data_IF_272649914092
#
_entry.id   IF_272649914092
#
_cell.length_a   1.000
_cell.length_b   1.000
_cell.length_c   1.000
_cell.angle_alpha   90.00
_cell.angle_beta   90.00
_cell.angle_gamma   90.00
#
_symmetry.space_group_name_H-M   'P 1'
#
loop_
_entity.id
_entity.type
_entity.pdbx_description
1 polymer ?
#
# COMPACT_ATOMS: atom_id res chain seq x y z
N UNK A 1 -10.04 -9.95 -10.02
CA UNK A 1 -9.40 -10.01 -9.23
C UNK A 1 -8.48 -11.37 -8.96
N UNK A 2 -9.83 -12.29 -8.34
CA UNK A 2 -9.57 -13.79 -8.23
C UNK A 2 -8.89 -14.37 -8.95
N UNK A 3 -8.55 -14.12 -10.22
CA UNK A 3 -7.94 -14.48 -11.39
C UNK A 3 -6.68 -14.53 -11.51
N UNK A 4 -6.05 -13.99 -10.17
CA UNK A 4 -4.40 -13.89 -10.09
C UNK A 4 -3.87 -15.35 -9.89
N UNK A 5 -4.48 -16.35 -9.16
CA UNK A 5 -4.83 -17.63 -8.75
C UNK A 5 -4.49 -18.15 -10.19
N UNK A 6 -5.03 -18.36 -11.21
CA UNK A 6 -5.33 -18.80 -12.24
C UNK A 6 -4.37 -18.91 -13.44
N UNK A 7 -3.81 -17.97 -12.85
CA UNK A 7 -2.63 -17.17 -14.13
C UNK A 7 -1.22 -17.72 -13.65
N UNK A 8 -0.41 -17.47 -14.93
CA UNK A 8 1.09 -17.63 -14.43
C UNK A 8 2.19 -16.19 -14.98
N UNK A 9 2.65 -15.96 -13.48
CA UNK A 9 3.19 -14.66 -13.50
C UNK A 9 3.39 -14.02 -14.22
N UNK A 10 4.66 -13.40 -14.94
CA UNK A 10 5.05 -12.60 -15.82
C UNK A 10 3.72 -12.59 -17.11
N UNK A 11 3.44 -13.64 -17.37
CA UNK A 11 2.46 -13.48 -19.45
C UNK A 11 1.43 -13.05 -18.46
N UNK A 12 0.34 -14.01 -17.38
CA UNK A 12 -0.53 -12.97 -16.95
C UNK A 12 -0.56 -11.42 -16.50
N UNK A 13 0.41 -10.52 -16.30
CA UNK A 13 0.59 -9.68 -16.36
C UNK A 13 0.22 -8.50 -17.09
N UNK A 14 1.01 -9.49 -18.46
CA UNK A 14 1.30 -9.04 -19.75
C UNK A 14 -0.10 -8.91 -20.84
N UNK A 15 -0.76 -10.17 -20.40
CA UNK A 15 -2.03 -10.59 -21.42
C UNK A 15 -3.41 -9.68 -20.39
N UNK A 16 -3.43 -9.48 -19.48
CA UNK A 16 -4.05 -8.51 -18.59
C UNK A 16 -4.67 -6.93 -18.87
N UNK A 17 -3.42 -6.79 -20.01
CA UNK A 17 -3.14 -5.17 -19.61
C UNK A 17 -3.53 -4.93 -21.17
N UNK A 18 -3.39 -5.49 -22.05
CA UNK A 18 -3.77 -5.68 -23.68
C UNK A 18 -4.86 -4.45 -23.92
N UNK A 19 -5.59 -3.66 -22.81
CA UNK A 19 -6.66 -3.08 -22.88
C UNK A 19 -5.55 -1.40 -22.37
N UNK A 20 -6.45 -0.35 -22.85
CA UNK A 20 -5.75 0.73 -22.02
C UNK A 20 -6.74 1.00 -20.40
N UNK A 21 -7.55 -0.26 -20.03
CA UNK A 21 -8.25 -0.15 -19.20
C UNK A 21 -6.92 -0.38 -17.42
N UNK A 22 -7.65 0.56 -16.71
CA UNK A 22 -6.67 0.60 -15.20
C UNK A 22 -7.70 -0.08 -14.04
N UNK A 23 -7.07 -1.04 -13.50
CA UNK A 23 -7.63 -2.01 -12.48
C UNK A 23 -6.99 -1.89 -11.16
N UNK A 24 -7.97 -1.68 -10.09
CA UNK A 24 -7.89 -1.04 -8.80
C UNK A 24 -8.18 -2.39 -8.25
N UNK A 25 -7.46 -2.76 -7.13
CA UNK A 25 -7.11 -3.78 -5.93
C UNK A 25 -7.30 -2.60 -4.52
N UNK A 26 -8.80 -3.26 -4.19
CA UNK A 26 -8.64 -2.65 -3.00
C UNK A 26 -8.30 -3.93 -1.65
N UNK A 27 -7.53 -3.16 -0.46
CA UNK A 27 -7.24 -4.61 0.34
C UNK A 27 -7.53 -3.88 1.75
N UNK A 28 -8.61 -4.02 2.39
CA UNK A 28 -9.30 -2.99 3.45
C UNK A 28 -8.92 -3.15 4.77
N UNK A 29 -7.85 -3.93 4.80
CA UNK A 29 -7.02 -4.63 6.09
C UNK A 29 -5.72 -5.38 5.90
N UNK A 30 -4.86 -5.00 6.33
CA UNK A 30 -3.62 -5.53 4.87
C UNK A 30 -3.45 -6.99 6.07
N UNK A 31 -4.02 -6.76 7.74
CA UNK A 31 -3.71 -7.58 8.94
C UNK A 31 -3.26 -8.74 8.51
N UNK A 32 -3.85 -9.76 8.19
CA UNK A 32 -3.46 -11.20 7.97
C UNK A 32 -3.26 -11.35 6.16
N UNK A 33 -3.16 -10.06 5.55
CA UNK A 33 -3.14 -10.43 4.43
C UNK A 33 -1.94 -10.77 3.74
N UNK A 34 -1.70 -12.25 2.78
CA UNK A 34 -0.89 -12.96 2.53
C UNK A 34 -0.01 -14.18 3.45
N UNK A 35 -0.48 -14.01 4.82
CA UNK A 35 -0.16 -14.74 5.36
C UNK A 35 -1.23 -15.86 5.53
N UNK A 36 -0.68 -17.32 4.96
CA UNK A 36 -1.43 -18.59 4.52
C UNK A 36 -1.52 -18.46 3.29
N UNK A 37 -0.50 -17.73 2.44
CA UNK A 37 -1.42 -18.48 1.13
C UNK A 37 0.07 -18.74 0.41
N UNK A 38 -0.17 -19.44 -0.94
CA UNK A 38 1.08 -20.19 -1.18
C UNK A 38 2.15 -18.97 -1.56
N UNK A 39 3.31 -19.68 -1.44
CA UNK A 39 4.79 -18.93 -1.72
C UNK A 39 4.52 -18.21 -3.62
N UNK A 40 4.08 -19.36 -4.40
CA UNK A 40 3.84 -18.57 -5.69
C UNK A 40 2.94 -17.53 -5.87
N UNK A 41 1.54 -17.64 -5.12
CA UNK A 41 1.03 -16.41 -5.47
C UNK A 41 1.29 -15.01 -4.49
N UNK A 42 2.49 -15.62 -3.09
CA UNK A 42 2.75 -14.06 -3.08
C UNK A 42 3.93 -13.71 -3.64
N UNK A 43 4.11 -14.13 -4.81
CA UNK A 43 5.54 -13.70 -5.71
C UNK A 43 4.52 -13.47 -6.64
N UNK A 44 3.81 -13.57 -7.01
CA UNK A 44 2.80 -13.20 -7.80
C UNK A 44 2.72 -11.86 -7.58
N UNK A 45 1.80 -11.60 -6.83
CA UNK A 45 1.42 -10.29 -5.67
C UNK A 45 2.17 -9.34 -5.96
N UNK A 46 3.61 -9.99 -5.70
CA UNK A 46 4.61 -9.11 -5.14
C UNK A 46 5.52 -8.25 -7.01
N UNK A 47 5.29 -9.50 -7.65
CA UNK A 47 5.14 -8.84 -9.03
C UNK A 47 4.41 -7.94 -9.97
N UNK A 48 3.17 -8.07 -9.51
CA UNK A 48 2.24 -6.85 -10.08
C UNK A 48 2.03 -5.79 -9.36
N UNK A 49 2.65 -5.82 -8.11
CA UNK A 49 2.99 -4.42 -6.92
C UNK A 49 4.23 -3.95 -7.70
N UNK A 50 5.44 -4.18 -8.46
CA UNK A 50 6.31 -3.82 -8.35
C UNK A 50 6.40 -3.76 -9.79
N UNK A 51 5.43 -3.49 -10.59
CA UNK A 51 5.45 -3.00 -12.23
C UNK A 51 3.88 -2.87 -12.08
N UNK A 52 3.23 -2.28 -11.44
CA UNK A 52 1.47 -1.41 -11.59
C UNK A 52 2.04 -1.03 -12.39
N UNK A 53 2.27 0.21 -12.50
CA UNK A 53 1.93 1.47 -13.46
C UNK A 53 2.43 0.93 -15.01
N UNK A 54 3.72 -0.15 -15.22
CA UNK A 54 3.03 -0.90 -16.81
C UNK A 54 1.85 -1.78 -16.89
N UNK A 55 1.88 -2.63 -15.44
CA UNK A 55 0.29 -3.50 -16.00
C UNK A 55 -0.82 -2.59 -15.67
N UNK A 56 -0.97 -1.78 -15.46
CA UNK A 56 -2.14 -0.78 -15.24
C UNK A 56 -3.13 -1.36 -14.45
N UNK A 57 -2.30 -1.58 -13.43
CA UNK A 57 -2.85 -2.13 -11.93
C UNK A 57 -2.44 -1.57 -10.80
N UNK A 58 -3.21 -0.86 -9.63
CA UNK A 58 -3.08 0.07 -8.80
C UNK A 58 -3.62 -0.53 -7.61
N UNK A 59 -3.29 -0.67 -6.29
CA UNK A 59 -3.15 -1.16 -5.03
C UNK A 59 -3.53 0.40 -4.41
N UNK A 60 -4.63 -0.05 -3.51
CA UNK A 60 -5.17 0.65 -2.51
C UNK A 60 -5.71 -0.34 -1.38
N UNK A 61 -4.13 0.11 -0.05
CA UNK A 61 -4.16 -1.07 0.66
C UNK A 61 -4.40 0.20 2.06
N UNK A 62 -5.02 -0.70 3.22
CA UNK A 62 -5.14 0.23 4.73
C UNK A 62 -4.77 -0.75 5.27
N UNK A 63 -4.55 -0.15 6.63
CA UNK A 63 -4.38 -0.97 7.77
C UNK A 63 -4.07 0.53 8.76
N UNK A 64 -4.20 -0.25 9.97
CA UNK A 64 -3.51 0.39 11.08
C UNK A 64 -1.83 0.05 11.36
N UNK A 65 -1.33 1.46 11.96
CA UNK A 65 0.85 0.72 12.11
C UNK A 65 0.78 -0.57 12.70
N UNK A 66 0.08 -1.04 13.88
CA UNK A 66 -0.34 -2.16 14.29
C UNK A 66 -0.22 -3.47 13.30
N UNK A 67 -1.28 -3.35 12.08
CA UNK A 67 -1.22 -4.21 11.37
C UNK A 67 -0.21 -4.49 10.40
N UNK A 68 -0.32 -3.50 9.70
CA UNK A 68 1.39 -3.49 8.93
C UNK A 68 2.64 -3.53 9.80
N UNK A 69 2.47 -3.47 10.56
CA UNK A 69 3.50 -3.93 11.87
C UNK A 69 4.16 -5.32 11.86
N UNK A 70 2.85 -6.09 12.10
CA UNK A 70 2.82 -7.76 12.63
C UNK A 70 2.70 -8.09 11.67
N UNK A 71 2.48 -7.73 10.07
CA UNK A 71 2.24 -8.66 9.30
C UNK A 71 3.67 -8.61 8.36
N UNK A 72 4.51 -9.91 8.00
CA UNK A 72 5.88 -10.22 7.85
C UNK A 72 5.42 -10.80 6.57
N UNK A 73 4.60 -10.67 5.39
CA UNK A 73 4.09 -11.26 4.70
C UNK A 73 5.69 -10.62 3.38
N UNK A 74 5.91 -11.52 2.69
CA UNK A 74 6.78 -10.94 1.61
C UNK A 74 6.12 -9.50 0.63
N UNK A 75 4.90 -9.53 0.13
CA UNK A 75 3.70 -8.75 -0.41
C UNK A 75 3.64 -7.56 0.58
N UNK A 76 3.75 -7.94 2.08
CA UNK A 76 3.28 -6.41 3.06
C UNK A 76 4.75 -5.47 3.01
N UNK A 77 5.80 -6.64 3.62
CA UNK A 77 7.13 -5.81 3.27
C UNK A 77 7.87 -5.23 2.11
N UNK A 78 7.19 -5.86 1.00
CA UNK A 78 7.27 -4.86 -0.57
C UNK A 78 6.60 -3.60 -0.53
N UNK A 79 5.06 -3.40 0.31
CA UNK A 79 4.39 -2.48 0.52
C UNK A 79 4.60 -1.47 1.00
N UNK A 80 5.71 -1.87 2.39
CA UNK A 80 6.40 -0.56 3.57
C UNK A 80 7.38 -0.01 3.03
N UNK A 81 7.92 -0.45 1.82
CA UNK A 81 8.92 -0.12 0.82
C UNK A 81 8.35 1.20 -0.17
N UNK A 82 7.43 1.25 -0.33
CA UNK A 82 6.89 2.17 -1.35
C UNK A 82 6.62 3.55 -0.69
N UNK A 83 6.79 4.10 0.67
CA UNK A 83 7.14 5.05 0.90
C UNK A 83 5.76 6.16 0.92
N UNK A 84 4.70 6.03 0.83
CA UNK A 84 3.52 6.95 -0.23
C UNK A 84 2.33 6.36 0.57
N UNK A 85 1.69 7.21 0.56
CA UNK A 85 0.18 7.27 1.42
C UNK A 85 0.02 8.11 1.68
N UNK A 86 -1.78 8.11 2.50
CA UNK A 86 -2.12 9.12 3.36
C UNK A 86 -1.67 8.51 4.96
N UNK A 87 -1.48 9.00 5.83
CA UNK A 87 -1.40 8.78 7.12
C UNK A 87 -2.37 9.45 7.97
N UNK A 88 -2.95 9.27 9.39
CA UNK A 88 -3.57 9.66 10.06
C UNK A 88 -3.13 9.51 11.11
N UNK A 89 -1.74 9.63 11.69
CA UNK A 89 -1.15 9.54 12.42
C UNK A 89 -0.08 10.52 13.06
N UNK A 90 0.41 11.10 14.44
CA UNK A 90 1.47 11.81 14.53
C UNK A 90 3.01 11.05 14.64
N UNK A 91 4.02 11.73 14.48
CA UNK A 91 5.02 11.01 14.46
C UNK A 91 5.93 10.06 14.99
N UNK A 92 5.12 10.37 16.36
CA UNK A 92 5.34 9.01 17.46
C UNK A 92 4.51 8.23 17.07
N UNK A 93 3.47 7.77 16.35
CA UNK A 93 2.20 7.60 16.61
C UNK A 93 2.08 5.85 15.51
N UNK A 94 3.32 6.37 14.53
CA UNK A 94 3.82 4.95 13.83
C UNK A 94 5.20 4.95 13.07
N UNK A 95 5.31 3.91 12.52
CA UNK A 95 6.54 3.94 12.15
C UNK A 95 7.02 3.17 10.70
N UNK A 96 5.54 3.00 10.03
CA UNK A 96 5.16 2.16 8.75
C UNK A 96 5.54 3.18 7.71
N UNK A 97 4.89 4.50 7.63
CA UNK A 97 5.07 5.32 6.15
C UNK A 97 6.81 6.23 7.08
N UNK A 98 7.50 6.52 6.36
CA UNK A 98 8.49 7.51 6.69
C UNK A 98 8.17 8.72 5.99
N UNK A 99 8.49 9.61 7.01
CA UNK A 99 7.90 11.15 6.65
C UNK A 99 9.34 12.13 6.96
N UNK A 100 10.07 12.56 6.12
CA UNK A 100 11.54 12.80 6.21
C UNK A 100 11.45 14.60 6.75
N UNK A 101 10.24 15.07 6.48
CA UNK A 101 9.87 16.36 6.91
C UNK A 101 8.90 16.62 8.27
N UNK A 102 8.86 16.06 8.75
CA UNK A 102 7.45 15.33 10.20
C UNK A 102 8.86 15.01 11.15
N UNK A 103 8.60 16.12 12.55
CA UNK A 103 9.33 15.76 13.76
C UNK A 103 8.72 16.14 14.82
N UNK A 104 9.56 15.50 15.72
CA UNK A 104 8.57 16.06 17.24
C UNK A 104 8.25 17.08 17.46
N UNK A 105 8.67 17.98 16.85
CA UNK A 105 8.45 19.61 17.29
C UNK A 105 7.47 19.92 16.04
N UNK A 106 6.62 18.84 15.39
CA UNK A 106 5.51 19.47 14.03
C UNK A 106 4.30 19.73 14.88
N UNK A 107 3.54 20.76 13.95
CA UNK A 107 2.58 20.47 15.05
C UNK A 107 1.65 19.30 14.99
N UNK A 108 0.73 19.02 16.01
CA UNK A 108 -0.14 17.91 15.85
C UNK A 108 -1.56 18.01 15.33
N UNK A 109 -1.93 16.80 14.83
CA UNK A 109 -2.95 16.41 13.89
C UNK A 109 -3.77 16.99 14.65
N UNK A 110 -4.95 17.56 14.12
CA UNK A 110 -6.54 17.95 14.20
C UNK A 110 -7.15 16.41 14.36
N UNK A 111 -8.32 16.77 14.41
CA UNK A 111 -9.29 16.00 13.94
C UNK A 111 -10.02 16.35 12.87
N UNK A 112 -9.44 15.06 11.44
CA UNK A 112 -9.63 15.39 10.29
C UNK A 112 -8.89 15.87 9.57
N UNK A 113 -7.46 16.26 9.85
CA UNK A 113 -6.20 16.16 9.62
C UNK A 113 -5.33 14.66 9.25
N UNK A 114 -4.31 15.26 8.31
CA UNK A 114 -3.83 13.98 7.56
C UNK A 114 -2.53 14.12 7.11
N UNK A 115 -1.65 13.49 7.08
CA UNK A 115 -0.71 13.58 6.05
C UNK A 115 -0.52 12.83 4.92
N UNK A 116 -0.49 13.48 3.44
CA UNK A 116 -0.35 12.76 2.12
C UNK A 116 1.19 12.76 1.91
N UNK A 117 1.82 11.73 1.96
CA UNK A 117 3.15 11.33 1.90
C UNK A 117 3.38 10.76 0.42
N UNK A 118 4.36 11.81 -0.43
CA UNK A 118 4.55 10.84 -1.56
C UNK A 118 6.36 11.28 -1.62
N UNK A 119 6.62 9.64 -1.11
CA UNK A 119 8.17 9.42 -1.50
C UNK A 119 8.78 9.78 -0.09
N UNK A 120 8.25 9.96 1.28
CA UNK A 120 8.87 10.14 2.11
C UNK A 120 8.33 11.71 2.84
N UNK A 121 8.11 12.49 1.52
CA UNK A 121 7.56 13.98 1.98
C UNK A 121 6.26 14.36 2.15
N UNK A 122 5.81 14.53 3.44
CA UNK A 122 4.50 14.78 3.81
C UNK A 122 3.94 15.92 3.74
N UNK A 123 2.80 16.03 3.01
CA UNK A 123 1.86 17.33 2.99
C UNK A 123 0.85 17.34 4.05
N UNK A 124 0.71 17.95 4.81
CA UNK A 124 -0.86 18.29 5.71
C UNK A 124 -1.55 18.35 4.64
N UNK A 125 -2.53 17.83 5.39
CA UNK A 125 -4.27 17.55 4.14
C UNK A 125 -5.08 17.50 5.22
N UNK A 126 -6.64 18.21 5.08
CA UNK A 126 -7.81 17.78 5.75
C UNK A 126 -8.60 17.01 4.85
N UNK A 127 -8.89 16.00 5.74
CA UNK A 127 -10.04 15.14 5.12
C UNK A 127 -11.39 16.08 5.05
N UNK A 128 -11.99 15.72 4.12
CA UNK A 128 -13.78 15.66 3.62
C UNK A 128 -14.41 14.82 5.29
N UNK A 129 -15.46 16.21 5.83
CA UNK A 129 -16.41 15.55 6.52
C UNK A 129 -17.01 15.28 6.16
N UNK A 130 -17.93 14.14 6.63
CA UNK A 130 -19.34 13.83 6.14
C UNK A 130 -20.48 14.66 6.86
#
# INVERSE_FOLDING_TARGET
>A
LLRIQDMDGEKAGEEFIQGEQKHFIFIQNIGDFGNGLPTEIVKKLVYILDNNSKLGIHFIISGTSNNFGQNYSDFTNRVKQINSGIVIAGYNEQSIVKMDNVNMYSPKLDVGDAYFVDNGRATRIRMPKH
#
